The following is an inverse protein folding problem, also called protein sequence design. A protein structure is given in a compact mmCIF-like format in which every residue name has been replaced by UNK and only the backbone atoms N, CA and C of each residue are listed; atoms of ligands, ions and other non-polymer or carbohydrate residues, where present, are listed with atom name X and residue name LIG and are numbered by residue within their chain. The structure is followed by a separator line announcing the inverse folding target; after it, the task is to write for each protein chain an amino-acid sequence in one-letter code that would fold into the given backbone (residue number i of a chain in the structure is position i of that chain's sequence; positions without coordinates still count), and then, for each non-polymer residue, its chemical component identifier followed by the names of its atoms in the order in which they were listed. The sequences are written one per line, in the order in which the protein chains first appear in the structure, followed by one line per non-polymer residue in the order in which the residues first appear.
data_IF_836364342054
#
_entry.id   IF_836364342054
#
_cell.length_a   1.000
_cell.length_b   1.000
_cell.length_c   1.000
_cell.angle_alpha   90.00
_cell.angle_beta   90.00
_cell.angle_gamma   90.00
#
_symmetry.space_group_name_H-M   'P 1'
#
loop_
_entity.id
_entity.type
_entity.pdbx_description
1 polymer ?
#
# COMPACT_ATOMS: atom_id res chain seq x y z
N UNK A 1 -2.01 25.56 28.45
CA UNK A 1 -1.07 25.42 27.02
C UNK A 1 -0.35 24.07 27.18
N UNK A 2 -0.71 22.96 26.86
CA UNK A 2 0.23 21.48 27.01
C UNK A 2 1.34 21.84 26.40
N UNK A 3 2.18 21.51 26.38
CA UNK A 3 3.40 20.92 25.99
C UNK A 3 3.34 20.24 24.89
N UNK A 4 3.35 20.24 23.84
CA UNK A 4 3.44 18.61 22.80
C UNK A 4 4.01 17.98 23.02
N UNK A 5 3.85 16.28 23.57
CA UNK A 5 4.40 15.44 24.00
C UNK A 5 5.45 14.87 22.35
N UNK A 6 6.61 14.44 23.85
CA UNK A 6 8.11 14.10 22.41
C UNK A 6 7.50 12.97 21.96
N UNK A 7 6.83 12.69 21.42
CA UNK A 7 6.71 11.33 20.54
C UNK A 7 6.20 11.56 18.99
N UNK A 8 5.76 12.57 18.83
CA UNK A 8 4.47 13.47 17.89
C UNK A 8 5.33 14.80 17.02
N UNK A 9 7.02 14.35 17.10
CA UNK A 9 7.71 15.04 16.47
C UNK A 9 7.42 14.36 14.88
N UNK A 10 7.28 15.64 13.94
CA UNK A 10 7.48 14.33 12.48
C UNK A 10 8.80 14.38 12.01
N UNK A 11 9.14 13.08 11.71
CA UNK A 11 10.56 12.58 11.42
C UNK A 11 10.25 12.29 9.85
N UNK A 12 11.53 12.59 9.16
CA UNK A 12 11.69 12.84 7.96
C UNK A 12 11.41 11.52 7.23
N UNK A 13 10.58 10.66 6.45
CA UNK A 13 10.33 10.12 5.56
C UNK A 13 10.82 10.45 4.61
N UNK A 14 11.62 9.38 3.78
CA UNK A 14 12.07 9.19 2.63
C UNK A 14 12.25 8.00 2.06
N UNK A 15 12.17 8.05 0.48
CA UNK A 15 11.84 7.18 -0.50
C UNK A 15 13.29 6.55 -1.43
N UNK A 16 13.08 4.98 -1.49
CA UNK A 16 14.44 4.81 -2.36
C UNK A 16 13.82 3.75 -3.30
N UNK A 17 13.68 4.22 -4.67
CA UNK A 17 13.15 3.07 -5.39
C UNK A 17 14.04 2.24 -6.38
N UNK A 18 13.94 1.11 -6.34
CA UNK A 18 14.89 0.39 -6.91
C UNK A 18 14.42 -0.83 -8.05
N UNK A 19 15.21 -1.32 -9.05
CA UNK A 19 14.38 -2.13 -10.19
C UNK A 19 15.01 -3.74 -9.44
N UNK A 20 13.08 -4.13 -9.91
CA UNK A 20 13.80 -5.94 -9.57
C UNK A 20 13.71 -6.55 -10.46
N UNK A 21 14.36 -7.89 -10.14
CA UNK A 21 14.19 -8.74 -11.45
C UNK A 21 13.63 -9.95 -10.54
N UNK A 22 12.81 -10.02 -10.47
CA UNK A 22 12.36 -11.69 -10.06
C UNK A 22 12.26 -12.54 -10.62
N UNK A 23 12.09 -14.15 -10.55
CA UNK A 23 12.60 -15.13 -10.90
C UNK A 23 10.87 -15.43 -11.56
N UNK A 24 10.17 -16.54 -12.00
CA UNK A 24 9.30 -17.10 -12.53
C UNK A 24 8.13 -17.18 -11.21
N UNK A 25 8.24 -17.81 -10.38
CA UNK A 25 7.68 -17.88 -9.33
C UNK A 25 7.62 -16.78 -8.16
N UNK A 26 8.24 -15.88 -8.23
CA UNK A 26 8.12 -14.09 -8.14
C UNK A 26 7.29 -14.09 -8.66
N UNK A 27 7.30 -13.60 -10.02
CA UNK A 27 6.39 -12.93 -10.87
C UNK A 27 5.12 -13.53 -11.10
N UNK A 28 4.77 -14.70 -10.99
CA UNK A 28 3.69 -15.52 -10.36
C UNK A 28 2.86 -14.76 -9.20
N UNK A 29 3.90 -14.63 -8.11
CA UNK A 29 3.55 -14.62 -7.16
C UNK A 29 2.84 -12.85 -7.02
N UNK A 30 4.02 -12.23 -7.52
CA UNK A 30 3.35 -10.75 -7.84
C UNK A 30 2.38 -10.83 -8.59
N UNK A 31 1.91 -10.90 -9.67
CA UNK A 31 0.96 -11.11 -10.46
C UNK A 31 -0.64 -11.70 -9.96
N UNK A 32 -0.55 -13.41 -8.71
CA UNK A 32 -1.27 -13.10 -7.75
C UNK A 32 -1.95 -11.77 -6.95
N UNK A 33 -0.54 -11.78 -6.08
CA UNK A 33 -0.69 -10.32 -5.27
C UNK A 33 -1.55 -9.01 -5.76
N UNK A 34 -1.18 -8.48 -6.71
CA UNK A 34 -1.96 -8.07 -7.76
C UNK A 34 -3.41 -8.17 -7.74
N UNK A 35 -3.80 -9.38 -8.30
CA UNK A 35 -4.86 -9.84 -8.75
C UNK A 35 -5.70 -9.16 -7.19
N UNK A 36 -5.43 -10.23 -5.97
CA UNK A 36 -5.89 -10.06 -4.67
C UNK A 36 -6.09 -8.75 -4.07
N UNK A 37 -5.10 -8.01 -4.23
CA UNK A 37 -4.92 -6.45 -3.70
C UNK A 37 -6.22 -5.97 -4.30
N UNK A 38 -6.13 -5.65 -5.93
CA UNK A 38 -7.46 -5.14 -6.53
C UNK A 38 -8.90 -5.50 -6.63
N UNK A 39 -8.83 -7.09 -5.98
CA UNK A 39 -10.05 -7.72 -6.02
C UNK A 39 -10.86 -7.11 -4.71
N UNK A 40 -9.70 -6.97 -3.53
CA UNK A 40 -9.80 -6.57 -2.62
C UNK A 40 -10.59 -5.22 -2.34
N UNK A 41 -9.87 -4.23 -2.88
CA UNK A 41 -10.09 -2.85 -3.52
C UNK A 41 -11.53 -2.77 -3.92
N UNK A 42 -11.90 -3.67 -4.94
CA UNK A 42 -13.42 -3.12 -5.49
C UNK A 42 -14.18 -3.68 -4.56
N UNK A 43 -14.17 -5.17 -3.70
CA UNK A 43 -15.28 -5.28 -3.08
C UNK A 43 -15.58 -4.48 -1.74
N UNK A 44 -14.53 -3.80 -1.57
CA UNK A 44 -14.53 -2.86 -0.56
C UNK A 44 -15.15 -2.02 -0.74
N UNK A 45 -14.86 -1.15 -2.52
CA UNK A 45 -15.58 -0.08 -2.73
C UNK A 45 -17.25 -0.41 -3.37
N UNK A 46 -17.64 -1.34 -3.45
CA UNK A 46 -18.78 -2.32 -3.97
C UNK A 46 -19.52 -2.12 -2.49
N UNK A 47 -18.88 -2.55 -1.96
CA UNK A 47 -19.85 -2.64 0.05
C UNK A 47 -20.20 -1.27 0.19
N UNK A 48 -19.18 -0.26 0.28
CA UNK A 48 -19.11 1.34 0.42
C UNK A 48 -20.31 1.61 -0.22
N UNK A 49 -20.63 1.97 -1.64
CA UNK A 49 -21.70 1.87 -2.20
C UNK A 49 -22.86 1.15 -2.02
N UNK A 50 -22.97 -0.07 -2.03
CA UNK A 50 -24.28 -0.58 -1.01
C UNK A 50 -24.74 -0.05 -0.17
N UNK A 51 -23.92 0.40 1.30
CA UNK A 51 -23.89 0.99 2.69
C UNK A 51 -24.73 2.07 2.49
N UNK A 52 -23.93 3.09 1.46
CA UNK A 52 -24.49 4.44 0.98
C UNK A 52 -25.98 4.10 0.39
N UNK A 53 -26.24 3.38 -0.64
CA UNK A 53 -27.80 3.54 -0.99
C UNK A 53 -28.86 2.48 0.10
N UNK A 54 -28.11 1.63 1.08
CA UNK A 54 -29.15 1.17 2.36
C UNK A 54 -29.13 2.61 3.32
N UNK A 55 -28.49 3.67 3.18
CA UNK A 55 -28.29 4.66 4.19
C UNK A 55 -27.64 4.95 5.13
N UNK A 56 -26.77 4.17 5.09
CA UNK A 56 -25.96 3.39 6.29
C UNK A 56 -24.98 4.13 6.66
N UNK A 57 -23.88 4.66 7.17
CA UNK A 57 -22.58 5.27 7.57
C UNK A 57 -21.75 4.31 6.64
N UNK A 58 -20.98 5.37 5.79
CA UNK A 58 -19.65 4.66 5.20
C UNK A 58 -18.62 3.90 6.05
N UNK A 59 -18.80 2.41 5.85
CA UNK A 59 -17.49 1.41 6.55
C UNK A 59 -15.73 2.41 6.66
N UNK A 60 -15.40 2.43 7.90
CA UNK A 60 -14.06 2.61 8.06
C UNK A 60 -13.29 1.68 7.78
N UNK A 61 -12.31 1.32 7.18
CA UNK A 61 -10.82 0.66 7.11
C UNK A 61 -10.94 -0.24 7.87
N UNK A 62 -11.04 -0.38 9.35
CA UNK A 62 -11.01 -1.23 9.90
C UNK A 62 -12.52 -2.07 9.86
N UNK A 63 -13.39 -1.49 9.33
CA UNK A 63 -14.79 -2.42 9.22
C UNK A 63 -14.52 -2.92 8.00
N UNK A 64 -13.46 -2.80 6.86
CA UNK A 64 -13.33 -3.39 5.57
C UNK A 64 -12.53 -4.24 5.73
N UNK A 65 -11.37 -4.19 6.65
CA UNK A 65 -10.41 -5.14 7.66
C UNK A 65 -11.10 -6.48 7.78
N UNK A 66 -11.69 -6.05 8.99
CA UNK A 66 -12.13 -7.15 9.68
C UNK A 66 -13.36 -8.22 8.51
N UNK A 67 -14.44 -7.46 7.36
CA UNK A 67 -14.15 -8.45 7.04
C UNK A 67 -13.30 -9.25 5.75
N UNK A 68 -12.09 -9.52 5.92
CA UNK A 68 -11.00 -10.24 5.36
C UNK A 68 -11.04 -11.68 5.69
N UNK A 69 -11.31 -12.10 6.97
CA UNK A 69 -11.42 -13.46 7.33
C UNK A 69 -12.62 -14.00 6.69
N UNK A 70 -13.87 -13.65 6.79
CA UNK A 70 -14.77 -14.25 6.20
C UNK A 70 -14.47 -14.06 4.75
N UNK A 71 -14.25 -13.20 4.22
CA UNK A 71 -13.66 -13.04 2.43
C UNK A 71 -12.41 -14.19 2.20
N UNK A 72 -12.11 -14.77 2.95
CA UNK A 72 -10.98 -15.82 2.64
C UNK A 72 -11.28 -17.12 2.76
N UNK A 73 -12.49 -16.99 3.65
CA UNK A 73 -13.21 -18.19 3.89
C UNK A 73 -14.07 -19.05 2.56
N UNK A 74 -14.77 -17.53 1.55
CA UNK A 74 -15.47 -17.83 1.00
C UNK A 74 -14.57 -17.90 -0.72
N UNK A 75 -13.16 -17.14 -0.69
CA UNK A 75 -12.20 -16.79 -1.75
C UNK A 75 -10.79 -17.12 -0.90
N UNK A 76 -11.26 -18.98 -1.02
CA UNK A 76 -9.63 -19.42 -0.52
C UNK A 76 -7.94 -18.83 -1.29
N UNK A 77 -8.17 -18.20 -2.71
CA UNK A 77 -7.40 -17.91 -3.37
C UNK A 77 -6.76 -16.35 -3.12
N UNK A 78 -7.39 -15.62 -2.09
CA UNK A 78 -7.07 -14.65 -1.28
C UNK A 78 -6.13 -14.98 -0.37
N UNK A 79 -6.00 -16.23 0.26
CA UNK A 79 -4.89 -16.46 1.25
C UNK A 79 -3.64 -16.38 0.48
N UNK A 80 -3.77 -17.16 -0.28
CA UNK A 80 -2.36 -16.59 -1.13
C UNK A 80 -1.83 -16.00 -1.29
N UNK A 81 -2.08 -14.42 -1.75
CA UNK A 81 -1.26 -12.77 -1.32
C UNK A 81 -0.92 -12.64 0.07
N UNK A 82 -0.20 -11.93 0.45
CA UNK A 82 0.40 -10.94 1.72
C UNK A 82 -0.52 -10.76 2.08
N UNK A 83 -1.08 -10.96 3.40
CA UNK A 83 -2.39 -10.72 4.55
C UNK A 83 -2.32 -9.23 4.96
N UNK A 84 -1.37 -8.76 4.25
CA UNK A 84 -0.67 -7.18 4.99
C UNK A 84 -1.13 -6.88 3.50
N UNK A 85 -0.84 -6.69 2.61
CA UNK A 85 -1.08 -6.44 1.04
C UNK A 85 -2.59 -5.98 0.67
N UNK A 86 -3.43 -7.33 1.63
CA UNK A 86 -5.08 -7.21 1.56
C UNK A 86 -5.94 -6.04 2.48
N UNK A 87 -4.48 -5.76 3.74
CA UNK A 87 -5.02 -5.03 4.58
C UNK A 87 -4.76 -3.54 4.13
N UNK A 88 -3.70 -3.20 3.33
CA UNK A 88 -3.50 -1.85 2.49
C UNK A 88 -4.31 -1.51 1.63
N UNK A 89 -4.49 -2.31 0.83
CA UNK A 89 -5.70 -2.46 -0.12
C UNK A 89 -6.99 -1.92 0.25
N UNK A 90 -8.10 -2.34 1.37
CA UNK A 90 -8.64 -1.59 2.27
C UNK A 90 -8.64 -0.11 2.67
N UNK A 91 -7.20 0.32 3.12
CA UNK A 91 -6.81 1.39 3.78
C UNK A 91 -6.37 2.14 2.28
N UNK A 92 -6.00 2.13 1.57
CA UNK A 92 -5.83 3.07 0.30
C UNK A 92 -7.53 3.25 -0.22
N UNK A 93 -8.50 2.39 -0.10
CA UNK A 93 -9.43 3.02 -0.13
C UNK A 93 -10.26 3.98 0.42
N UNK A 94 -9.83 3.78 2.10
CA UNK A 94 -10.20 4.65 2.58
C UNK A 94 -9.77 6.03 2.70
N UNK A 95 -8.19 6.13 2.46
CA UNK A 95 -7.16 7.25 2.21
C UNK A 95 -7.66 7.78 0.61
N UNK A 96 -8.88 6.98 -0.51
CA UNK A 96 -9.23 7.49 -1.67
C UNK A 96 -10.47 8.53 -1.30
N UNK A 97 -11.53 7.80 -0.18
CA UNK A 97 -12.07 8.48 0.15
C UNK A 97 -11.65 10.13 1.26
N UNK A 98 -10.97 9.81 1.70
CA UNK A 98 -10.56 10.91 2.76
C UNK A 98 -9.96 11.78 2.01
N UNK A 99 -9.08 11.81 0.58
CA UNK A 99 -9.09 12.19 -0.32
C UNK A 99 -9.76 13.07 -0.97
N UNK A 100 -11.14 12.45 -1.88
CA UNK A 100 -11.88 12.97 -2.18
C UNK A 100 -13.06 13.98 -1.47
N UNK A 101 -13.22 14.06 -0.05
CA UNK A 101 -13.52 14.66 0.90
C UNK A 101 -13.18 16.00 1.38
N UNK A 102 -11.17 15.61 1.46
CA UNK A 102 -10.70 16.86 1.79
C UNK A 102 -10.79 17.86 0.73
N UNK A 103 -10.71 17.37 -1.28
CA UNK A 103 -10.87 17.90 -2.39
C UNK A 103 -12.03 18.94 -2.02
N UNK A 104 -13.29 18.00 -1.84
CA UNK A 104 -14.45 18.81 -1.53
C UNK A 104 -14.36 20.09 -1.12
N UNK A 105 -13.96 19.48 0.43
CA UNK A 105 -13.70 20.60 1.45
C UNK A 105 -13.09 21.82 0.99
N UNK A 106 -11.89 21.61 0.08
CA UNK A 106 -11.44 22.58 -0.05
C UNK A 106 -11.58 23.73 -1.52
N UNK A 107 -12.72 23.26 -2.30
CA UNK A 107 -13.24 23.60 -3.75
C UNK A 107 -12.05 23.10 -4.67
N UNK A 108 -11.21 21.96 -4.25
CA UNK A 108 -10.62 21.56 -5.39
C UNK A 108 -11.54 20.71 -6.26
N UNK A 109 -10.98 20.27 -7.49
CA UNK A 109 -11.78 19.31 -8.08
C UNK A 109 -11.80 17.90 -7.82
N UNK A 110 -12.82 17.02 -7.39
CA UNK A 110 -12.65 15.68 -6.75
C UNK A 110 -12.64 14.96 -7.48
N UNK A 111 -12.06 13.61 -7.30
CA UNK A 111 -12.02 12.68 -7.63
C UNK A 111 -12.77 11.31 -7.10
N UNK A 112 -13.56 10.88 -7.23
CA UNK A 112 -14.33 9.61 -6.81
C UNK A 112 -13.61 8.45 -6.78
N UNK A 113 -13.28 7.68 -5.68
CA UNK A 113 -12.52 6.22 -5.53
C UNK A 113 -13.78 5.46 -6.85
N UNK A 114 -12.98 5.22 -7.86
CA UNK A 114 -13.47 3.97 -9.04
C UNK A 114 -12.72 2.57 -8.87
N UNK A 115 -13.90 1.94 -8.98
CA UNK A 115 -13.32 0.42 -9.46
C UNK A 115 -11.88 0.39 -10.17
N UNK A 116 -10.94 -0.63 -9.84
CA UNK A 116 -9.42 -0.54 -10.29
C UNK A 116 -9.98 -1.31 -11.35
N UNK A 117 -9.04 -1.41 -12.31
CA UNK A 117 -8.75 -1.77 -13.52
C UNK A 117 -7.28 -3.02 -13.75
N UNK A 118 -7.23 -4.19 -14.35
CA UNK A 118 -6.04 -4.72 -14.67
C UNK A 118 -5.33 -4.14 -15.70
N UNK A 119 -5.94 -3.25 -16.63
CA UNK A 119 -5.11 -2.69 -17.65
C UNK A 119 -4.89 -0.96 -17.44
N UNK A 120 -5.29 -0.31 -16.11
CA UNK A 120 -4.98 1.05 -15.75
C UNK A 120 -3.78 0.83 -15.35
N UNK A 121 -2.60 0.41 -14.97
CA UNK A 121 -1.43 0.31 -14.37
C UNK A 121 -1.80 0.22 -13.03
N UNK A 122 -2.87 -1.07 -12.45
CA UNK A 122 -3.27 -0.82 -10.98
C UNK A 122 -2.29 -1.88 -10.71
N UNK A 123 -1.28 -2.46 -11.26
CA UNK A 123 -0.47 -3.78 -10.58
C UNK A 123 0.44 -2.97 -9.87
N UNK A 124 0.13 -2.89 -8.66
CA UNK A 124 1.11 -2.69 -7.04
C UNK A 124 0.31 -3.18 -5.97
N UNK A 125 1.40 -3.43 -4.92
CA UNK A 125 1.28 -4.02 -3.51
C UNK A 125 1.79 -3.17 -2.88
N UNK A 126 1.39 -3.07 -1.38
CA UNK A 126 2.31 -2.66 -0.53
C UNK A 126 2.33 -3.45 0.30
N UNK A 127 3.33 -3.71 0.80
CA UNK A 127 3.93 -4.70 2.12
C UNK A 127 4.14 -3.30 3.18
N UNK A 128 3.70 -3.90 4.52
CA UNK A 128 3.42 -2.62 5.48
C UNK A 128 4.23 -3.41 6.94
N UNK A 129 4.48 -5.09 6.85
CA UNK A 129 5.39 -5.93 7.70
C UNK A 129 6.59 -5.29 7.34
N UNK A 130 7.02 -4.30 8.09
CA UNK A 130 8.56 -3.74 8.05
C UNK A 130 9.63 -5.16 8.60
N UNK A 131 9.52 -5.30 9.61
CA UNK A 131 10.25 -6.74 10.24
C UNK A 131 10.44 -7.71 9.26
N UNK A 132 9.43 -7.98 8.24
CA UNK A 132 9.63 -9.16 7.12
C UNK A 132 10.19 -8.33 5.93
N UNK A 133 10.92 -7.20 5.64
CA UNK A 133 11.48 -6.49 4.50
C UNK A 133 12.81 -6.28 5.21
N UNK A 134 13.79 -6.68 4.52
CA UNK A 134 14.98 -6.21 4.56
C UNK A 134 15.90 -5.74 3.10
N UNK A 135 16.29 -4.59 2.67
CA UNK A 135 17.19 -3.78 1.77
C UNK A 135 18.74 -4.41 1.55
N UNK A 136 19.02 -5.26 0.77
CA UNK A 136 20.48 -5.32 0.46
C UNK A 136 20.83 -4.26 -0.59
N UNK A 137 22.26 -4.37 -1.00
CA UNK A 137 22.75 -3.81 -2.29
C UNK A 137 22.08 -4.69 -3.59
N UNK A 138 22.24 -5.61 -3.67
CA UNK A 138 21.92 -6.74 -5.02
C UNK A 138 20.33 -6.98 -4.49
N UNK A 139 19.60 -7.35 -3.33
CA UNK A 139 18.55 -7.66 -3.26
C UNK A 139 17.50 -6.87 -2.24
N UNK A 140 16.21 -7.48 -2.31
CA UNK A 140 15.41 -7.14 -1.61
C UNK A 140 14.40 -8.31 -1.02
N UNK A 141 14.75 -8.42 0.44
CA UNK A 141 13.33 -9.37 1.13
C UNK A 141 11.92 -9.06 0.95
N UNK A 142 11.15 -9.33 0.48
CA UNK A 142 9.59 -9.21 0.88
C UNK A 142 8.99 -10.53 1.38
N UNK A 143 7.79 -9.96 1.98
CA UNK A 143 6.69 -10.64 2.89
C UNK A 143 6.16 -11.93 1.56
N UNK A 144 6.73 -13.46 1.83
CA UNK A 144 6.39 -14.40 0.64
C UNK A 144 6.82 -14.62 -0.16
N UNK A 145 6.93 -13.58 -0.83
CA UNK A 145 8.14 -13.98 -2.24
C UNK A 145 9.68 -13.95 -1.76
N UNK A 146 10.61 -13.70 -0.91
CA UNK A 146 11.54 -13.88 -0.56
C UNK A 146 12.63 -13.08 -0.90
N UNK A 147 13.66 -13.64 -1.00
CA UNK A 147 14.46 -12.27 -1.39
C UNK A 147 14.97 -12.18 -3.27
N UNK A 148 14.18 -11.10 -3.69
CA UNK A 148 13.91 -10.56 -4.57
C UNK A 148 15.16 -9.57 -5.35
N UNK A 149 15.98 -10.54 -6.34
CA UNK A 149 17.11 -9.65 -7.04
C UNK A 149 16.85 -8.26 -7.09
N UNK A 150 17.97 -7.16 -6.79
CA UNK A 150 17.10 -5.53 -7.22
C UNK A 150 18.64 -5.34 -7.66
N UNK A 151 18.32 -4.01 -8.25
CA UNK A 151 19.90 -2.78 -8.63
C UNK A 151 19.09 -1.61 -8.30
N UNK A 152 20.01 -0.70 -8.27
CA UNK A 152 19.46 0.90 -7.84
C UNK A 152 19.42 1.25 -6.69
N UNK A 153 19.94 0.27 -5.61
CA UNK A 153 20.44 0.48 -3.90
C UNK A 153 21.39 1.18 -3.86
N UNK A 154 20.96 2.27 -3.50
CA UNK A 154 21.66 3.39 -2.59
C UNK A 154 21.99 3.55 -1.67
N UNK A 155 23.38 3.77 -0.87
CA UNK A 155 23.44 4.05 0.61
C UNK A 155 21.98 4.49 1.04
N UNK A 156 21.50 3.94 2.32
CA UNK A 156 20.17 4.20 3.10
C UNK A 156 20.28 4.02 4.49
N UNK A 157 20.07 5.33 5.14
CA UNK A 157 19.95 4.72 6.77
C UNK A 157 18.70 5.70 7.18
N UNK A 158 18.20 4.66 8.12
CA UNK A 158 17.26 4.89 9.15
C UNK A 158 16.20 3.18 9.17
N UNK A 159 15.02 3.55 9.52
CA UNK A 159 14.01 2.37 9.59
C UNK A 159 13.23 1.93 8.05
N UNK A 160 13.20 0.54 8.01
CA UNK A 160 12.35 0.33 6.67
C UNK A 160 10.85 0.38 7.43
N UNK A 161 10.12 1.10 6.74
CA UNK A 161 8.29 1.54 7.35
C UNK A 161 7.53 0.38 6.67
N UNK A 162 7.69 -0.03 4.86
CA UNK A 162 6.67 -0.41 4.16
C UNK A 162 7.67 -0.33 2.75
N UNK A 163 7.33 -0.99 1.84
CA UNK A 163 7.47 -1.52 0.80
C UNK A 163 6.83 -1.51 -0.57
N UNK A 164 6.73 -0.62 -1.34
CA UNK A 164 5.35 -0.66 -2.48
C UNK A 164 6.00 -1.50 -3.79
N UNK A 165 5.61 -2.62 -4.06
CA UNK A 165 6.10 -2.79 -5.55
C UNK A 165 5.10 -2.76 -6.26
N UNK A 166 5.57 -2.10 -7.61
CA UNK A 166 4.65 -1.65 -8.93
C UNK A 166 5.37 -2.57 -10.25
N UNK A 167 4.16 -3.04 -11.33
CA UNK A 167 4.63 -3.57 -12.25
C UNK A 167 4.06 -2.49 -13.13
N UNK A 168 5.01 -1.81 -14.20
CA UNK A 168 4.61 -0.97 -15.44
C UNK A 168 4.18 -1.78 -16.42
N UNK A 169 3.55 -0.76 -17.19
CA UNK A 169 2.93 -1.51 -18.56
C UNK A 169 3.91 -2.43 -19.09
N UNK A 170 5.15 -2.34 -19.05
CA UNK A 170 6.16 -2.90 -20.19
C UNK A 170 6.82 -3.82 -19.18
N UNK A 171 6.33 -4.72 -18.36
CA UNK A 171 6.39 -5.74 -17.50
C UNK A 171 7.04 -5.36 -16.59
N UNK A 172 7.94 -4.65 -16.59
CA UNK A 172 8.99 -4.06 -15.46
C UNK A 172 8.92 -3.61 -14.47
N UNK A 173 9.36 -4.67 -13.25
CA UNK A 173 9.20 -4.40 -11.93
C UNK A 173 9.92 -3.23 -11.35
N UNK A 174 9.81 -2.61 -9.99
CA UNK A 174 10.13 -1.62 -9.04
C UNK A 174 9.58 -1.79 -7.91
N UNK A 175 10.68 -1.46 -7.05
CA UNK A 175 10.11 -1.57 -5.32
C UNK A 175 10.44 -0.19 -5.10
N UNK A 176 9.63 0.55 -4.43
CA UNK A 176 9.32 2.01 -3.49
C UNK A 176 9.98 1.80 -1.82
N UNK A 177 11.03 1.49 -1.15
CA UNK A 177 11.19 1.18 0.40
C UNK A 177 10.88 2.53 0.78
N UNK A 178 9.77 3.11 1.80
CA UNK A 178 9.54 3.63 2.43
C UNK A 178 10.63 3.80 4.10
N UNK A 179 11.33 4.81 3.95
CA UNK A 179 12.73 4.50 5.51
C UNK A 179 12.35 5.77 6.01
N UNK A 180 12.31 5.73 6.86
CA UNK A 180 12.48 6.28 8.65
C UNK A 180 13.65 7.14 8.72
N UNK A 181 14.05 7.63 8.54
CA UNK A 181 15.89 8.49 8.86
C UNK A 181 16.02 8.67 10.40
N UNK A 182 15.08 8.80 11.06
CA UNK A 182 15.12 9.37 12.67
C UNK A 182 15.79 11.12 12.91
N UNK A 183 15.96 11.72 11.53
CA UNK A 183 16.13 12.78 11.68
C UNK A 183 14.41 13.92 11.37
N UNK A 184 14.84 14.75 12.14
CA UNK A 184 13.50 15.76 12.51
C UNK A 184 13.17 16.75 11.13
N UNK A 185 12.12 17.01 10.50
CA UNK A 185 11.61 17.71 9.69
C UNK A 185 12.05 19.04 9.39
N UNK A 186 13.07 19.61 8.76
CA UNK A 186 13.71 20.89 8.63
C UNK A 186 12.08 22.04 9.08
N UNK A 187 11.99 23.03 9.92
CA UNK A 187 11.77 23.77 10.03
C UNK A 187 11.15 24.55 8.44
N UNK A 188 9.52 24.55 8.86
CA UNK A 188 8.74 25.15 7.38
C UNK A 188 9.55 26.99 7.47
N UNK A 189 10.06 27.38 6.36
CA UNK A 189 10.57 28.79 5.96
C UNK A 189 9.38 29.32 6.30
N UNK A 190 9.05 30.61 7.19
CA UNK A 190 7.94 31.51 7.80
C UNK A 190 7.37 32.27 6.28
#
# INVERSE_FOLDING_TARGET
MGRPDPQDTPLMLYAVRVRLYPNAAQREFFARTFGCCRWVYNNALAYCQAMYEAGSPRPSAYDLMKRLPALKAEHPWLGEADSQALKQACADLDSAYRNFFRRVKNGETPGFPRFKSKHRGDATYTATAAASIALEPRQIKLPKAGWVRCRGVREWEGRIKRTTVRQTPTGKYYATVLIDNGRELPAQPT
#
